data_IF_702704289070
#
_entry.id   IF_702704289070
#
_cell.length_a   1.000
_cell.length_b   1.000
_cell.length_c   1.000
_cell.angle_alpha   90.00
_cell.angle_beta   90.00
_cell.angle_gamma   90.00
#
_symmetry.space_group_name_H-M   'P 1'
#
loop_
_entity.id
_entity.type
_entity.pdbx_description
1 polymer ?
#
# COMPACT_ATOMS: atom_id res chain seq x y z
N UNK A 1 -1.34 28.58 2.23
CA UNK A 1 -1.45 29.00 3.40
C UNK A 1 -0.81 29.81 3.28
N UNK A 2 -0.96 30.82 4.35
CA UNK A 2 -0.08 32.49 4.06
C UNK A 2 1.07 32.47 5.22
N UNK A 3 2.14 32.22 4.91
CA UNK A 3 4.01 32.06 5.64
C UNK A 3 4.63 32.92 4.77
N UNK A 4 5.72 33.04 4.89
CA UNK A 4 7.12 33.45 4.17
C UNK A 4 7.37 33.08 3.09
N UNK A 5 6.92 31.67 2.58
CA UNK A 5 7.35 30.54 1.59
C UNK A 5 6.17 30.18 1.47
N UNK A 6 4.80 30.63 0.39
CA UNK A 6 3.66 29.41 0.47
C UNK A 6 4.27 28.47 -0.41
N UNK A 7 3.88 27.13 0.31
CA UNK A 7 4.35 25.91 -0.52
C UNK A 7 2.77 25.44 -0.65
N UNK A 8 2.83 24.34 -1.99
CA UNK A 8 1.77 23.88 -2.18
C UNK A 8 1.10 22.90 -1.40
N UNK A 9 0.08 22.88 -0.57
CA UNK A 9 -0.86 21.73 0.25
C UNK A 9 -0.99 20.72 -0.36
N UNK A 10 -0.24 19.31 -0.50
CA UNK A 10 -0.45 18.23 -0.87
C UNK A 10 -0.02 17.27 0.37
N UNK A 11 -0.78 16.23 -0.06
CA UNK A 11 -0.56 15.04 1.30
C UNK A 11 -0.72 13.18 0.54
N UNK A 12 0.40 12.96 0.65
CA UNK A 12 -0.12 11.24 0.47
C UNK A 12 -0.77 10.85 1.47
N UNK A 13 -2.09 10.01 0.76
CA UNK A 13 -2.99 8.84 1.89
C UNK A 13 -1.80 7.85 2.39
N UNK A 14 -0.95 7.38 2.13
CA UNK A 14 0.17 6.48 2.45
C UNK A 14 1.60 6.25 1.85
N UNK A 15 2.63 6.94 2.22
CA UNK A 15 3.76 7.42 1.94
C UNK A 15 4.54 5.82 1.37
N UNK A 16 4.80 5.76 0.33
CA UNK A 16 5.41 4.37 -0.57
C UNK A 16 6.70 3.90 0.22
N UNK A 17 7.23 3.05 0.93
CA UNK A 17 8.51 2.88 1.68
C UNK A 17 9.64 2.74 0.58
N UNK A 18 10.98 3.05 0.95
CA UNK A 18 11.94 2.69 -0.31
C UNK A 18 12.21 1.33 -0.50
N UNK A 19 12.49 0.96 -1.70
CA UNK A 19 12.79 -0.45 -2.25
C UNK A 19 11.66 -1.39 -2.56
N UNK A 20 9.88 -0.23 -2.24
CA UNK A 20 8.81 -0.67 -2.87
C UNK A 20 8.63 -0.11 -4.55
N UNK A 21 7.73 -0.50 -5.11
CA UNK A 21 6.64 0.00 -6.11
C UNK A 21 5.53 -0.12 -6.17
N UNK A 22 4.78 0.87 -6.50
CA UNK A 22 3.39 0.71 -6.73
C UNK A 22 2.56 1.15 -8.19
N UNK A 23 1.31 0.87 -7.88
CA UNK A 23 0.19 0.95 -9.01
C UNK A 23 -0.58 1.69 -8.52
N UNK A 24 -0.73 2.07 -7.78
CA UNK A 24 -1.74 2.63 -6.86
C UNK A 24 -1.38 3.72 -5.53
N UNK A 25 -0.74 5.06 -5.70
CA UNK A 25 -0.72 6.02 -4.99
C UNK A 25 -1.63 7.11 -5.29
N UNK A 26 -2.17 7.67 -3.81
CA UNK A 26 -3.05 8.63 -3.54
C UNK A 26 -1.87 10.11 -3.42
N UNK A 27 -2.48 10.68 -4.15
CA UNK A 27 -2.12 12.27 -3.28
C UNK A 27 -3.51 12.75 -3.61
N UNK A 28 -3.62 13.37 -2.61
CA UNK A 28 -4.53 14.86 -2.15
C UNK A 28 -3.85 16.12 -2.55
N UNK A 29 -4.31 16.75 -3.30
CA UNK A 29 -3.93 18.50 -3.72
C UNK A 29 -5.14 19.34 -3.32
N UNK A 30 -4.55 20.54 -2.84
CA UNK A 30 -5.59 22.06 -3.21
C UNK A 30 -5.43 22.54 -4.48
N UNK A 31 -6.63 22.89 -4.80
CA UNK A 31 -6.65 23.33 -6.18
C UNK A 31 -6.62 25.19 -6.20
N UNK A 32 -6.34 25.96 -6.63
CA UNK A 32 -6.61 27.09 -6.49
C UNK A 32 -8.04 28.11 -7.54
N UNK A 33 -7.61 26.44 -8.82
CA UNK A 33 -9.16 27.10 -9.58
C UNK A 33 -9.46 25.65 -9.90
N UNK A 34 -10.88 25.51 -10.16
CA UNK A 34 -11.67 24.26 -11.14
C UNK A 34 -10.87 24.15 -11.99
N UNK A 35 -10.80 22.96 -12.38
CA UNK A 35 -10.16 22.46 -13.77
C UNK A 35 -10.58 20.86 -13.96
N UNK A 36 -11.19 20.40 -15.12
CA UNK A 36 -11.35 19.05 -15.65
C UNK A 36 -10.72 18.08 -15.25
N UNK A 37 -10.81 17.32 -15.10
CA UNK A 37 -9.93 16.04 -14.81
C UNK A 37 -9.22 15.33 -15.47
N UNK A 38 -9.52 15.25 -16.64
CA UNK A 38 -8.92 14.74 -18.05
C UNK A 38 -8.07 15.37 -18.16
N UNK A 39 -8.16 17.03 -18.31
CA UNK A 39 -7.00 17.79 -18.80
C UNK A 39 -6.04 18.07 -17.90
N UNK A 40 -6.72 17.80 -16.04
CA UNK A 40 -5.66 17.93 -15.10
C UNK A 40 -4.67 16.76 -15.07
N UNK A 41 -4.99 15.66 -15.42
CA UNK A 41 -3.90 14.42 -15.75
C UNK A 41 -3.07 14.51 -17.01
N UNK A 42 -3.43 15.51 -18.14
CA UNK A 42 -2.89 15.48 -18.98
C UNK A 42 -1.71 16.81 -19.13
N UNK A 43 -2.06 17.43 -17.87
CA UNK A 43 -0.96 18.31 -17.86
C UNK A 43 -0.09 18.15 -16.90
N UNK A 44 -0.28 16.95 -15.58
CA UNK A 44 0.59 16.43 -14.71
C UNK A 44 1.48 15.67 -15.64
N UNK A 45 0.96 14.68 -16.12
CA UNK A 45 1.58 14.07 -16.80
C UNK A 45 2.79 14.38 -17.48
N UNK A 46 2.55 15.98 -18.22
CA UNK A 46 3.56 16.49 -19.24
C UNK A 46 4.58 16.58 -18.66
N UNK A 47 4.54 17.00 -17.73
CA UNK A 47 5.37 17.76 -16.46
C UNK A 47 6.16 16.59 -15.85
N UNK A 48 5.83 15.19 -15.18
CA UNK A 48 6.11 14.43 -14.42
C UNK A 48 7.18 13.82 -15.43
N UNK A 49 8.51 12.93 -14.05
CA UNK A 49 9.36 12.61 -14.55
C UNK A 49 8.91 11.09 -14.83
N UNK A 50 10.19 10.38 -15.63
CA UNK A 50 10.07 9.09 -16.23
C UNK A 50 9.57 8.15 -14.63
N UNK A 51 8.79 7.00 -15.01
CA UNK A 51 8.18 6.50 -13.81
C UNK A 51 7.10 6.83 -12.92
N UNK A 52 7.08 8.23 -12.99
CA UNK A 52 5.58 8.37 -12.68
C UNK A 52 4.37 9.11 -13.39
N UNK A 53 3.16 8.39 -13.28
CA UNK A 53 2.35 8.64 -14.12
C UNK A 53 1.02 8.84 -13.06
N UNK A 54 0.22 9.83 -13.56
CA UNK A 54 -1.19 10.19 -12.89
C UNK A 54 -2.16 9.54 -14.00
N UNK A 55 -2.69 8.54 -13.02
CA UNK A 55 -3.96 7.85 -13.43
C UNK A 55 -5.33 8.80 -13.70
N UNK A 56 -5.68 8.76 -12.98
CA UNK A 56 -6.91 9.81 -12.51
C UNK A 56 -6.54 10.70 -12.17
N UNK A 57 -7.41 11.98 -11.46
CA UNK A 57 -8.19 12.80 -10.80
C UNK A 57 -9.50 12.91 -10.30
N UNK A 58 -9.72 13.20 -9.13
CA UNK A 58 -11.22 13.04 -8.18
C UNK A 58 -11.23 14.19 -7.72
N UNK A 59 -12.29 14.39 -7.16
CA UNK A 59 -12.88 15.67 -6.32
C UNK A 59 -13.19 14.98 -5.46
N UNK A 60 -12.47 15.00 -3.97
CA UNK A 60 -13.04 14.36 -2.42
C UNK A 60 -14.08 15.58 -1.96
N UNK A 61 -14.63 15.39 -0.87
CA UNK A 61 -15.36 16.12 0.29
C UNK A 61 -13.78 17.10 1.05
N UNK A 62 -14.09 18.04 0.99
CA UNK A 62 -13.41 19.20 1.61
C UNK A 62 -13.45 19.10 2.96
N UNK A 63 -13.78 18.01 3.92
CA UNK A 63 -13.77 17.57 5.33
C UNK A 63 -12.14 16.98 5.64
N UNK A 64 -11.54 17.83 6.48
CA UNK A 64 -10.42 17.19 6.67
C UNK A 64 -10.34 15.61 7.38
N UNK A 65 -11.32 15.17 7.74
CA UNK A 65 -11.93 13.84 8.19
C UNK A 65 -11.63 13.03 6.94
N UNK A 66 -11.47 13.66 5.30
CA UNK A 66 -11.79 12.74 4.54
C UNK A 66 -10.61 12.33 3.81
N UNK A 67 -9.61 13.24 3.99
CA UNK A 67 -8.05 13.37 3.54
C UNK A 67 -7.77 11.84 3.14
N UNK A 68 -6.93 11.39 2.72
CA UNK A 68 -6.57 10.09 2.03
C UNK A 68 -5.54 9.53 3.15
N UNK A 69 -4.85 10.50 3.66
CA UNK A 69 -3.94 10.30 4.99
C UNK A 69 -5.01 9.79 6.16
N UNK A 70 -5.79 10.02 6.53
CA UNK A 70 -7.12 10.32 7.68
C UNK A 70 -7.59 8.65 7.34
N UNK A 71 -8.31 8.51 6.25
CA UNK A 71 -9.19 7.38 6.21
C UNK A 71 -8.50 6.25 5.63
N UNK A 72 -7.72 6.06 4.82
CA UNK A 72 -6.43 4.81 4.77
C UNK A 72 -6.91 3.77 5.66
N UNK A 73 -7.48 2.90 5.37
CA UNK A 73 -7.96 1.35 6.47
C UNK A 73 -7.14 0.16 5.80
N UNK A 74 -6.56 -0.05 4.69
CA UNK A 74 -6.09 -1.12 3.85
C UNK A 74 -4.79 -0.92 2.56
N UNK A 75 -4.12 -1.74 2.41
CA UNK A 75 -3.43 -1.79 1.45
C UNK A 75 -3.02 -3.16 0.58
N UNK A 76 -3.36 -3.32 -1.00
CA UNK A 76 -2.60 -4.64 -1.44
C UNK A 76 -1.28 -4.92 -1.91
N UNK A 77 -0.60 -6.36 -2.01
CA UNK A 77 0.50 -6.24 -2.46
C UNK A 77 0.70 -7.29 -3.37
N UNK A 78 1.55 -7.58 -4.37
CA UNK A 78 2.09 -8.28 -4.86
C UNK A 78 3.83 -8.86 -3.99
N UNK A 79 4.13 -10.22 -3.82
CA UNK A 79 5.30 -10.12 -3.08
C UNK A 79 6.21 -11.28 -4.25
N UNK A 80 7.36 -10.61 -4.96
CA UNK A 80 7.92 -11.71 -5.62
C UNK A 80 9.11 -12.54 -4.96
N UNK A 81 9.83 -13.29 -5.15
CA UNK A 81 10.76 -13.98 -4.48
C UNK A 81 11.74 -13.70 -5.55
N UNK A 82 12.77 -13.30 -5.29
CA UNK A 82 14.07 -12.68 -5.82
C UNK A 82 14.96 -14.12 -6.56
N UNK A 83 16.06 -14.19 -7.33
CA UNK A 83 17.06 -15.22 -7.53
C UNK A 83 18.18 -14.14 -6.71
N UNK A 84 18.74 -15.01 -5.73
CA UNK A 84 20.42 -14.95 -4.96
C UNK A 84 20.84 -14.86 -5.90
N UNK A 85 22.01 -14.17 -5.51
CA UNK A 85 23.29 -13.68 -6.25
C UNK A 85 23.06 -13.00 -7.51
N UNK A 86 22.00 -12.82 -8.05
CA UNK A 86 21.50 -12.35 -9.55
C UNK A 86 21.69 -10.54 -9.18
N UNK A 87 21.24 -9.96 -10.44
CA UNK A 87 20.62 -8.86 -10.19
C UNK A 87 19.42 -8.66 -9.69
N UNK A 88 19.09 -7.38 -9.08
CA UNK A 88 17.72 -7.68 -8.35
C UNK A 88 16.55 -7.38 -9.07
N UNK A 89 16.53 -7.79 -10.12
CA UNK A 89 15.51 -8.13 -11.40
C UNK A 89 14.88 -9.67 -11.54
N UNK A 90 15.65 -10.76 -11.04
CA UNK A 90 15.06 -11.78 -11.76
C UNK A 90 14.01 -12.46 -11.08
N UNK A 91 13.28 -12.16 -11.13
CA UNK A 91 11.90 -13.06 -10.60
C UNK A 91 11.80 -14.53 -10.86
N UNK A 92 11.72 -15.60 -9.60
CA UNK A 92 11.49 -17.04 -9.83
C UNK A 92 9.52 -17.05 -9.22
N UNK A 93 9.73 -18.47 -9.48
CA UNK A 93 8.54 -19.29 -9.39
C UNK A 93 8.36 -19.48 -7.45
N UNK A 94 6.97 -19.08 -7.14
CA UNK A 94 6.73 -19.58 -5.64
C UNK A 94 6.88 -21.08 -5.60
N UNK A 95 8.17 -21.32 -5.13
CA UNK A 95 7.62 -22.66 -4.28
C UNK A 95 6.55 -23.82 -4.28
N UNK A 96 6.54 -24.57 -4.91
CA UNK A 96 4.83 -25.75 -4.66
C UNK A 96 4.76 -25.69 -2.98
N UNK A 97 5.70 -26.13 -2.43
CA UNK A 97 5.56 -26.21 -1.06
C UNK A 97 5.14 -25.26 -0.13
N UNK A 98 5.38 -23.80 -0.66
CA UNK A 98 4.75 -23.05 -0.03
C UNK A 98 3.68 -22.80 0.25
N UNK A 99 2.41 -23.25 -0.46
CA UNK A 99 0.95 -23.07 -0.32
C UNK A 99 0.50 -23.88 1.15
N UNK A 100 1.03 -24.93 0.94
CA UNK A 100 0.98 -25.88 2.39
C UNK A 100 0.92 -24.98 3.61
N UNK A 101 2.89 -24.79 3.50
CA UNK A 101 3.51 -24.13 4.49
C UNK A 101 2.50 -22.56 5.21
N UNK A 102 1.71 -22.11 3.60
CA UNK A 102 1.10 -20.80 4.11
C UNK A 102 0.04 -20.97 4.68
N UNK A 103 -0.82 -22.18 4.28
CA UNK A 103 -2.20 -22.36 4.77
C UNK A 103 -1.77 -22.77 6.48
N UNK A 104 -0.49 -23.50 6.49
CA UNK A 104 -0.28 -24.00 7.85
C UNK A 104 -0.01 -23.02 9.17
N UNK A 105 1.03 -21.52 8.37
CA UNK A 105 1.06 -20.37 9.12
C UNK A 105 -0.08 -19.50 9.55
N UNK A 106 -0.95 -19.41 8.29
CA UNK A 106 -2.13 -18.68 8.84
C UNK A 106 -3.11 -19.83 9.78
N UNK A 107 -2.91 -20.96 9.66
CA UNK A 107 -3.99 -21.83 10.44
C UNK A 107 -3.78 -21.65 12.06
N UNK A 108 -2.39 -21.14 12.23
CA UNK A 108 -2.39 -20.78 13.52
C UNK A 108 -3.44 -19.96 14.36
N UNK A 109 -3.34 -19.93 15.90
CA UNK A 109 -4.31 -18.96 16.20
C UNK A 109 -3.89 -17.59 16.62
N UNK A 110 -2.89 -17.63 16.61
CA UNK A 110 -2.09 -16.51 17.00
C UNK A 110 -0.94 -16.14 16.10
N UNK A 111 -0.31 -14.84 15.69
CA UNK A 111 1.16 -14.67 14.49
C UNK A 111 1.43 -14.10 15.22
N UNK A 112 2.14 -14.35 16.60
CA UNK A 112 2.72 -12.72 17.15
C UNK A 112 4.07 -12.66 16.58
N UNK A 113 4.53 -11.67 16.52
CA UNK A 113 5.32 -10.66 16.47
C UNK A 113 5.90 -9.43 17.04
N UNK A 114 7.24 -9.37 17.83
CA UNK A 114 7.86 -8.24 18.67
C UNK A 114 7.82 -7.12 17.56
N UNK A 115 7.45 -5.87 18.22
CA UNK A 115 7.18 -4.85 17.62
C UNK A 115 7.99 -4.01 18.33
N UNK A 116 9.72 -3.41 17.65
CA UNK A 116 10.32 -2.47 18.28
C UNK A 116 9.79 -1.06 18.40
N UNK A 117 9.31 -0.20 19.14
CA UNK A 117 9.20 1.13 19.26
C UNK A 117 9.84 1.83 20.08
N UNK A 118 10.14 3.51 19.64
CA UNK A 118 11.12 3.65 20.46
C UNK A 118 11.17 4.34 21.49
N UNK A 119 10.25 3.53 22.58
CA UNK A 119 9.78 3.56 23.76
C UNK A 119 9.33 2.37 24.76
N UNK A 120 9.45 1.59 23.38
CA UNK A 120 8.66 -0.26 24.39
C UNK A 120 9.08 -1.10 23.23
N UNK A 121 9.10 -2.53 23.68
CA UNK A 121 9.07 -3.58 22.87
C UNK A 121 7.84 -4.02 23.35
N UNK A 122 6.65 -4.34 22.08
CA UNK A 122 5.62 -5.19 22.60
C UNK A 122 5.53 -6.31 21.96
N UNK A 123 5.26 -6.95 21.97
CA UNK A 123 4.65 -8.53 21.37
C UNK A 123 2.81 -8.17 20.94
N UNK A 124 2.70 -8.13 19.55
CA UNK A 124 1.87 -8.04 18.65
C UNK A 124 1.20 -9.25 17.86
N UNK A 125 0.14 -9.41 18.25
CA UNK A 125 -0.57 -10.25 16.90
C UNK A 125 -1.05 -9.87 15.37
N UNK A 126 -0.37 -10.36 15.05
CA UNK A 126 -0.69 -9.83 13.27
C UNK A 126 -1.74 -10.57 12.90
N UNK A 127 -2.47 -11.39 12.95
CA UNK A 127 -3.03 -12.28 12.52
C UNK A 127 -4.53 -11.72 11.71
N UNK A 128 -5.31 -11.05 12.66
CA UNK A 128 -6.13 -9.68 12.51
C UNK A 128 -6.03 -8.63 11.11
N UNK A 129 -4.86 -8.43 11.56
CA UNK A 129 -4.24 -7.07 10.48
C UNK A 129 -4.29 -8.01 9.10
N UNK A 130 -4.44 -9.45 8.79
CA UNK A 130 -3.97 -9.66 7.31
C UNK A 130 -5.45 -9.75 7.08
N UNK A 131 -6.07 -9.17 5.96
CA UNK A 131 -7.33 -9.10 5.55
C UNK A 131 -7.56 -10.42 4.63
N UNK A 132 -6.46 -10.69 4.17
CA UNK A 132 -6.82 -11.69 3.05
C UNK A 132 -5.07 -11.94 2.38
N UNK A 133 -5.14 -12.89 1.74
CA UNK A 133 -3.61 -13.22 0.94
C UNK A 133 -4.11 -14.94 -0.08
N UNK A 134 -3.11 -14.78 -0.54
CA UNK A 134 -3.22 -15.95 -1.66
C UNK A 134 -2.08 -16.29 -2.02
N UNK A 135 -1.07 -17.59 -2.51
CA UNK A 135 -0.32 -17.77 -2.81
C UNK A 135 -0.48 -18.37 -4.63
N UNK A 136 0.09 -17.29 -5.40
CA UNK A 136 -0.03 -17.77 -7.04
C UNK A 136 1.40 -18.23 -7.11
N UNK A 137 1.27 -18.56 -8.53
CA UNK A 137 2.22 -19.42 -9.08
C UNK A 137 3.91 -18.31 -9.36
N UNK A 138 3.77 -16.74 -9.65
CA UNK A 138 4.63 -15.94 -10.08
C UNK A 138 4.64 -14.98 -8.24
N UNK A 139 4.05 -14.92 -7.78
CA UNK A 139 3.67 -13.74 -6.18
C UNK A 139 2.97 -14.39 -5.53
N UNK A 140 2.89 -13.58 -4.19
CA UNK A 140 2.12 -14.41 -3.18
C UNK A 140 1.43 -12.71 -3.21
N UNK A 141 0.06 -12.84 -2.76
CA UNK A 141 -0.94 -11.69 -2.84
C UNK A 141 -1.08 -11.72 -1.42
N UNK A 142 -1.02 -10.23 -0.89
CA UNK A 142 -1.15 -9.78 0.67
C UNK A 142 -2.14 -8.78 0.69
N UNK A 143 -3.43 -8.64 1.18
CA UNK A 143 -4.54 -7.73 1.78
C UNK A 143 -3.96 -7.56 2.93
N UNK A 144 -3.55 -6.17 3.14
CA UNK A 144 -3.27 -6.14 5.19
C UNK A 144 -4.19 -4.71 5.06
N UNK A 145 -4.08 -4.60 6.87
CA UNK A 145 -4.59 -3.30 7.40
C UNK A 145 -3.69 -2.81 7.46
N UNK A 146 -3.42 -1.16 6.55
CA UNK A 146 -3.11 0.13 6.99
C UNK A 146 -3.65 1.48 7.10
N UNK A 147 -2.70 1.76 7.87
CA UNK A 147 -3.42 3.21 8.34
C UNK A 147 -2.77 3.85 9.81
N UNK A 148 -3.75 5.00 10.33
CA UNK A 148 -3.18 5.56 11.72
C UNK A 148 -3.38 4.14 12.69
N UNK A 149 -4.68 3.69 12.98
CA UNK A 149 -5.21 2.68 13.74
C UNK A 149 -4.09 1.48 14.10
N UNK A 150 -4.10 0.71 12.40
CA UNK A 150 -3.64 -0.28 12.43
C UNK A 150 -2.82 -0.66 10.90
N UNK A 151 -1.27 -0.55 11.28
CA UNK A 151 -0.29 -0.41 9.96
C UNK A 151 0.15 -1.98 10.15
N UNK A 152 0.24 -2.72 9.17
CA UNK A 152 1.24 -3.89 8.72
C UNK A 152 1.56 -3.59 7.57
N UNK A 153 2.84 -3.84 8.04
CA UNK A 153 3.88 -4.05 6.13
C UNK A 153 4.40 -5.20 5.91
N UNK A 154 4.13 -5.48 4.17
CA UNK A 154 4.06 -6.70 4.18
C UNK A 154 5.49 -7.49 4.11
N UNK A 155 6.86 -6.73 4.71
CA UNK A 155 8.10 -6.73 5.10
C UNK A 155 7.93 -7.84 6.30
N UNK A 156 7.08 -7.54 7.21
CA UNK A 156 6.76 -7.70 8.39
C UNK A 156 5.99 -9.38 8.67
N UNK A 157 5.08 -9.28 7.61
CA UNK A 157 4.54 -10.46 7.28
C UNK A 157 5.03 -11.55 6.74
N UNK A 158 6.31 -11.30 5.90
CA UNK A 158 6.79 -11.66 4.85
C UNK A 158 8.29 -12.57 5.57
N UNK A 159 8.58 -11.93 6.70
CA UNK A 159 10.03 -11.94 7.48
C UNK A 159 9.68 -13.44 8.45
N UNK A 160 7.86 -12.47 9.15
CA UNK A 160 7.91 -13.85 9.73
C UNK A 160 7.53 -15.32 9.54
N UNK A 161 7.04 -15.41 8.41
CA UNK A 161 6.55 -16.75 7.16
C UNK A 161 8.03 -17.08 6.77
N UNK A 162 8.64 -16.49 6.37
CA UNK A 162 9.68 -16.91 5.82
C UNK A 162 11.21 -17.74 7.48
N UNK A 163 10.96 -17.14 8.63
CA UNK A 163 11.39 -17.43 9.87
C UNK A 163 10.80 -19.06 10.06
N UNK A 164 9.66 -19.10 9.87
CA UNK A 164 8.43 -20.16 10.25
C UNK A 164 8.97 -21.47 9.57
N UNK A 165 9.35 -21.22 8.12
CA UNK A 165 9.51 -21.93 7.71
C UNK A 165 11.10 -22.67 7.51
N UNK A 166 12.22 -21.74 8.11
CA UNK A 166 13.91 -21.81 8.03
C UNK A 166 14.44 -21.30 7.05
N UNK A 167 13.87 -19.99 6.06
CA UNK A 167 14.08 -19.49 4.72
C UNK A 167 14.39 -18.11 5.01
N UNK A 168 14.90 -17.28 6.12
CA UNK A 168 14.88 -15.55 6.46
C UNK A 168 15.69 -15.22 5.55
N UNK A 169 16.85 -15.55 4.97
CA UNK A 169 17.39 -15.10 3.76
C UNK A 169 16.94 -15.02 2.15
N UNK A 170 15.87 -15.70 2.37
CA UNK A 170 15.21 -15.21 0.69
C UNK A 170 15.28 -13.72 0.29
N UNK A 171 15.51 -13.45 -0.97
CA UNK A 171 15.35 -11.98 -1.47
C UNK A 171 14.01 -12.13 -1.53
N UNK A 172 13.06 -10.74 -1.06
CA UNK A 172 11.88 -10.54 -1.72
C UNK A 172 11.81 -9.27 -2.62
N UNK A 173 10.83 -8.87 -3.21
CA UNK A 173 10.54 -7.54 -4.23
C UNK A 173 9.25 -7.45 -3.81
N UNK A 174 8.71 -6.46 -3.55
CA UNK A 174 7.05 -5.50 -3.40
C UNK A 174 6.69 -4.81 -3.88
N UNK A 175 5.32 -4.84 -4.44
CA UNK A 175 4.91 -4.26 -5.36
C UNK A 175 3.48 -4.13 -4.53
N UNK A 176 2.89 -2.47 -4.28
CA UNK A 176 1.85 -2.03 -3.92
C UNK A 176 1.07 -2.28 -5.16
N UNK A 177 -0.20 -2.61 -4.87
CA UNK A 177 -1.17 -2.81 -5.85
C UNK A 177 -2.36 -1.15 -5.57
N UNK A 178 -2.63 -1.23 -4.91
CA UNK A 178 -3.83 -0.23 -4.20
C UNK A 178 -3.93 0.12 -2.84
N UNK A 179 -4.15 1.39 -2.32
CA UNK A 179 -5.09 2.10 -0.84
C UNK A 179 -6.51 1.77 -0.87
N UNK A 180 -6.59 1.26 0.01
CA UNK A 180 -8.11 1.49 0.34
C UNK A 180 -8.87 2.16 1.44
N UNK A 181 -10.09 2.67 1.38
CA UNK A 181 -10.75 3.17 2.52
C UNK A 181 -11.98 2.70 2.88
N UNK A 182 -12.78 2.39 3.97
CA UNK A 182 -13.95 2.00 4.47
C UNK A 182 -14.91 3.28 3.54
N UNK A 183 -16.20 2.87 2.71
CA UNK A 183 -17.05 3.37 2.14
C UNK A 183 -18.19 3.64 3.43
N UNK A 184 -19.08 4.22 2.87
CA UNK A 184 -20.64 4.81 3.85
C UNK A 184 -21.17 3.27 4.95
N UNK A 185 -20.81 2.36 3.72
CA UNK A 185 -21.07 1.04 4.44
C UNK A 185 -20.55 -0.11 4.98
N UNK A 186 -19.29 0.58 5.71
CA UNK A 186 -18.18 -0.02 5.93
C UNK A 186 -17.20 -1.38 4.95
N UNK A 187 -17.57 -1.00 3.87
CA UNK A 187 -16.63 -1.51 2.40
C UNK A 187 -15.54 -1.18 2.14
N UNK A 188 -14.49 -1.81 2.36
CA UNK A 188 -12.96 -1.42 1.51
C UNK A 188 -13.29 -1.41 0.62
N UNK A 189 -12.91 -0.23 -0.47
CA UNK A 189 -12.84 0.17 -1.35
C UNK A 189 -11.86 0.98 -1.93
N UNK A 190 -11.16 1.25 -3.28
CA UNK A 190 -9.77 1.58 -3.36
C UNK A 190 -10.28 3.25 -3.37
N UNK A 191 -9.47 4.23 -2.66
CA UNK A 191 -9.74 5.37 -2.41
C UNK A 191 -10.32 6.44 -3.43
N UNK A 192 -9.87 6.40 -4.42
CA UNK A 192 -10.76 6.60 -6.37
C UNK A 192 -12.07 6.95 -6.14
N UNK A 193 -12.50 5.66 -6.08
CA UNK A 193 -14.19 5.28 -5.36
C UNK A 193 -14.57 5.88 -4.77
N UNK A 194 -14.13 7.57 -4.07
CA UNK A 194 -15.03 8.02 -3.08
C UNK A 194 -14.66 9.44 -3.69
N UNK A 195 -14.21 9.14 -4.65
CA UNK A 195 -14.10 10.81 -5.44
C UNK A 195 -15.18 10.99 -6.30
N UNK A 196 -15.80 11.64 -7.20
CA UNK A 196 -16.04 12.41 -8.29
C UNK A 196 -14.76 12.53 -9.55
N UNK A 197 -15.32 12.09 -10.98
CA UNK A 197 -14.55 13.23 -12.03
C UNK A 197 -15.23 14.61 -12.03
N UNK A 198 -14.43 15.58 -11.63
CA UNK A 198 -14.66 17.22 -12.13
C UNK A 198 -14.84 17.08 -13.62
N UNK A 199 -15.84 18.09 -14.11
CA UNK A 199 -16.01 18.58 -15.04
C UNK A 199 -16.49 19.69 -15.57
N UNK A 200 -15.63 20.62 -16.13
CA UNK A 200 -15.65 22.41 -16.03
C UNK A 200 -16.50 22.62 -17.65
N UNK A 201 -17.46 23.33 -17.65
CA UNK A 201 -18.36 23.50 -18.72
C UNK A 201 -17.57 24.75 -19.24
#
# INVERSE_FOLDING_TARGET
>A
SGGYSPHMIMSFAQPLGIGLTSDGEYLDIELTEPIDSKEAVARMNAVSVEGIEMVSMVQISEEKKASGMTITAASDYQVFLLESGKSSDVRRKIPSEWKESWEEFLSQEQILVWKKTKKSEKEVDIKPMIYGSEIKEEYIYLYLATGSEQNLKPDLVMETFLKYIGQEDTPLFYNRLDVYARDEAGKLVPLEALGTPMVCS
#
